data_IF_575079111932
#
_entry.id   IF_575079111932
#
_cell.length_a   1.000
_cell.length_b   1.000
_cell.length_c   1.000
_cell.angle_alpha   90.00
_cell.angle_beta   90.00
_cell.angle_gamma   90.00
#
_symmetry.space_group_name_H-M   'P 1'
#
loop_
_entity.id
_entity.type
_entity.pdbx_description
1 polymer ?
#
# COMPACT_ATOMS: atom_id res chain seq x y z
N UNK A 1 -13.86 1.98 0.46
CA UNK A 1 -13.17 1.08 0.71
C UNK A 1 -13.24 0.31 1.83
N UNK A 2 -12.41 1.20 3.06
CA UNK A 2 -12.40 0.19 4.48
C UNK A 2 -13.32 -0.03 5.12
N UNK A 3 -15.18 0.35 4.75
CA UNK A 3 -16.06 -0.18 5.58
C UNK A 3 -16.75 -1.09 4.55
N UNK A 4 -16.30 -1.71 3.05
CA UNK A 4 -16.76 -2.80 2.67
C UNK A 4 -15.80 -3.69 2.71
N UNK A 5 -14.76 -3.36 3.22
CA UNK A 5 -14.11 -4.92 3.97
C UNK A 5 -14.75 -5.57 5.01
N UNK A 6 -15.29 -4.70 6.22
CA UNK A 6 -16.19 -4.93 7.06
C UNK A 6 -17.39 -6.04 6.32
N UNK A 7 -17.57 -5.82 5.72
CA UNK A 7 -19.46 -6.59 4.77
C UNK A 7 -18.53 -7.76 4.58
N UNK A 8 -17.48 -8.24 4.11
CA UNK A 8 -16.66 -9.79 4.32
C UNK A 8 -16.42 -10.46 5.62
N UNK A 9 -16.87 -9.16 6.60
CA UNK A 9 -16.05 -10.40 7.67
C UNK A 9 -14.86 -9.85 8.03
N UNK A 10 -13.86 -8.68 7.05
CA UNK A 10 -12.28 -8.89 7.62
C UNK A 10 -12.53 -7.80 8.51
N UNK A 11 -10.99 -7.44 9.46
CA UNK A 11 -10.84 -6.48 9.66
C UNK A 11 -9.88 -5.39 9.55
N UNK A 12 -10.86 -4.29 9.00
CA UNK A 12 -9.80 -3.37 8.38
C UNK A 12 -8.90 -2.65 9.75
N UNK A 13 -7.32 -2.32 8.91
CA UNK A 13 -6.52 -2.32 9.41
C UNK A 13 -5.65 -1.16 8.36
N UNK A 14 -5.49 0.26 8.77
CA UNK A 14 -5.37 1.20 7.72
C UNK A 14 -3.63 1.00 7.98
N UNK A 15 -3.26 0.22 7.94
CA UNK A 15 -1.35 -0.29 7.06
C UNK A 15 -0.89 -0.53 6.02
N UNK A 16 0.30 -0.01 5.56
CA UNK A 16 0.51 0.12 3.96
C UNK A 16 0.50 -1.38 3.11
N UNK A 17 0.64 -2.72 4.45
CA UNK A 17 0.40 -3.94 3.81
C UNK A 17 -0.14 -4.62 5.31
N UNK A 18 -0.62 -5.47 5.31
CA UNK A 18 -0.81 -6.74 6.44
C UNK A 18 -0.99 -8.04 6.43
N UNK A 19 -0.05 -8.79 7.02
CA UNK A 19 -0.01 -10.22 7.25
C UNK A 19 -0.50 -10.88 8.61
N UNK A 20 -1.85 -11.59 7.63
CA UNK A 20 -2.54 -12.73 8.84
C UNK A 20 -2.09 -13.66 8.34
N UNK A 21 -1.35 -14.59 9.04
CA UNK A 21 -1.04 -15.63 8.97
C UNK A 21 -0.04 -16.14 7.55
N UNK A 22 -0.49 -16.73 6.66
CA UNK A 22 -0.56 -17.08 5.27
C UNK A 22 -0.91 -15.93 4.26
N UNK A 23 -2.11 -14.86 4.53
CA UNK A 23 -2.82 -14.20 3.82
C UNK A 23 -1.67 -12.64 3.90
N UNK A 24 -0.93 -12.08 2.90
CA UNK A 24 -0.44 -10.77 2.86
C UNK A 24 -1.62 -9.69 1.80
N UNK A 25 -2.18 -8.80 2.37
CA UNK A 25 -2.90 -8.13 1.61
C UNK A 25 -2.03 -6.45 1.52
N UNK A 26 -2.24 -5.59 0.61
CA UNK A 26 -1.68 -4.61 0.52
C UNK A 26 -2.84 -3.67 0.33
N UNK A 27 -2.23 -2.37 0.75
CA UNK A 27 -3.34 -0.74 0.80
C UNK A 27 -3.27 -0.37 -0.80
N UNK A 28 -2.72 0.75 -0.95
CA UNK A 28 -3.03 0.97 -2.66
C UNK A 28 -1.66 0.60 -3.88
N UNK A 29 -1.80 0.58 -4.58
CA UNK A 29 -0.89 0.14 -5.83
C UNK A 29 0.42 -0.06 -5.38
N UNK A 30 1.37 1.52 -5.11
CA UNK A 30 2.27 1.49 -4.51
C UNK A 30 2.90 0.91 -3.57
N UNK A 31 1.81 0.42 -2.58
CA UNK A 31 2.25 0.11 -1.34
C UNK A 31 2.01 -2.08 -1.67
N UNK A 32 2.00 -2.05 -2.92
CA UNK A 32 2.04 -3.86 -3.44
C UNK A 32 3.77 -3.58 -3.37
N UNK A 33 4.58 -2.79 -3.92
CA UNK A 33 5.69 -2.79 -3.97
C UNK A 33 6.66 -3.39 -2.37
N UNK A 34 6.65 -2.34 -1.91
CA UNK A 34 7.00 -3.23 -0.16
C UNK A 34 6.76 -4.42 0.07
N UNK A 35 5.19 -4.56 -0.27
CA UNK A 35 4.59 -6.23 0.07
C UNK A 35 5.13 -7.31 -0.47
N UNK A 36 5.54 -6.62 -1.65
CA UNK A 36 6.55 -7.75 -2.14
C UNK A 36 8.00 -8.14 -2.35
N UNK A 37 8.40 -6.96 -1.47
CA UNK A 37 10.10 -7.12 -1.33
C UNK A 37 10.18 -7.63 0.38
N UNK A 38 8.91 -7.37 1.29
CA UNK A 38 8.59 -8.31 2.39
C UNK A 38 8.65 -9.51 1.78
N UNK A 39 7.77 -9.94 1.09
CA UNK A 39 7.34 -11.90 0.94
C UNK A 39 8.62 -12.07 0.55
N UNK A 40 9.52 -11.25 -0.33
CA UNK A 40 10.55 -11.79 -0.95
C UNK A 40 11.35 -12.13 0.05
N UNK A 41 11.43 -11.38 1.54
CA UNK A 41 12.29 -11.46 2.34
C UNK A 41 11.97 -12.69 2.87
N UNK A 42 10.65 -13.26 2.77
CA UNK A 42 9.62 -14.54 4.01
C UNK A 42 10.51 -15.85 2.89
N UNK A 43 10.62 -15.69 1.49
CA UNK A 43 10.74 -16.74 0.38
C UNK A 43 11.97 -16.89 0.40
N UNK A 44 13.01 -15.99 0.45
CA UNK A 44 14.45 -16.23 -0.44
C UNK A 44 15.29 -15.51 0.83
N UNK A 45 14.81 -15.04 1.91
CA UNK A 45 15.94 -14.33 2.83
C UNK A 45 15.97 -12.67 2.46
N UNK A 46 16.37 -12.41 3.46
CA UNK A 46 16.65 -10.66 4.01
C UNK A 46 17.31 -10.09 2.60
N UNK A 47 18.79 -10.71 2.41
CA UNK A 47 19.77 -10.39 1.70
C UNK A 47 19.32 -10.71 -0.17
N UNK A 48 18.79 -11.27 0.02
CA UNK A 48 17.68 -11.35 -1.69
C UNK A 48 16.74 -10.25 -1.75
N UNK A 49 15.87 -10.16 -0.78
CA UNK A 49 14.95 -8.92 -0.51
C UNK A 49 16.16 -7.52 -1.25
N UNK A 50 16.95 -7.64 -0.37
CA UNK A 50 17.68 -6.23 -0.29
C UNK A 50 18.37 -5.82 -1.68
N UNK A 51 19.15 -6.90 -2.27
CA UNK A 51 19.09 -7.33 -3.98
C UNK A 51 18.11 -6.88 -4.80
N UNK A 52 16.85 -7.59 -4.38
CA UNK A 52 16.20 -6.88 -5.48
C UNK A 52 15.63 -5.26 -5.02
N UNK A 53 15.60 -5.16 -3.95
CA UNK A 53 15.51 -3.51 -3.80
C UNK A 53 16.21 -2.53 -4.69
N UNK A 54 17.74 -2.81 -4.63
CA UNK A 54 18.72 -2.15 -4.75
C UNK A 54 18.70 -2.53 -6.74
N UNK A 55 18.77 -3.27 -7.07
CA UNK A 55 18.47 -3.64 -8.72
C UNK A 55 17.31 -3.02 -9.29
N UNK A 56 16.47 -2.62 -8.34
CA UNK A 56 15.28 -2.07 -8.74
C UNK A 56 15.37 -0.69 -8.61
N UNK A 57 16.48 -0.08 -7.99
CA UNK A 57 16.47 1.00 -7.74
C UNK A 57 15.23 1.84 -6.49
N UNK A 58 14.80 1.11 -5.96
CA UNK A 58 13.48 1.28 -5.38
C UNK A 58 14.18 2.23 -4.17
N UNK A 59 14.04 3.51 -4.40
CA UNK A 59 14.45 5.02 -3.59
C UNK A 59 13.17 5.75 -3.82
N UNK A 60 12.11 5.27 -3.03
CA UNK A 60 10.96 6.56 -3.39
C UNK A 60 10.84 7.53 -2.65
N UNK A 61 11.01 8.60 -3.63
CA UNK A 61 11.20 10.09 -3.06
C UNK A 61 9.86 11.00 -3.93
N UNK A 62 8.50 10.93 -3.20
CA UNK A 62 7.39 11.53 -4.02
C UNK A 62 7.77 13.09 -3.68
N UNK A 63 7.34 13.99 -4.91
CA UNK A 63 7.49 15.19 -4.74
C UNK A 63 6.74 16.12 -4.16
N UNK A 64 5.48 15.13 -3.35
CA UNK A 64 4.50 15.64 -3.61
C UNK A 64 3.61 14.55 -1.78
N UNK A 65 3.50 15.38 -0.61
CA UNK A 65 2.81 14.77 0.56
C UNK A 65 1.44 14.39 0.28
N UNK A 66 1.14 13.96 -0.74
CA UNK A 66 -0.62 14.11 -1.08
C UNK A 66 -1.05 12.34 -0.83
N UNK A 67 -0.08 11.51 -0.26
CA UNK A 67 -0.03 9.81 -0.87
C UNK A 67 -0.73 9.20 -0.67
N UNK A 68 -1.76 10.01 1.13
CA UNK A 68 -2.74 8.95 1.47
C UNK A 68 -3.88 10.55 1.89
N UNK A 69 -5.34 10.10 2.30
CA UNK A 69 -6.13 11.05 2.22
C UNK A 69 -6.31 11.88 3.93
N UNK A 70 -4.74 11.41 4.65
CA UNK A 70 -4.48 12.07 6.03
C UNK A 70 -3.56 12.96 5.76
N UNK A 71 -2.33 12.80 4.46
CA UNK A 71 -1.85 13.89 4.53
C UNK A 71 -1.54 15.15 3.03
N UNK A 72 -2.84 14.45 2.12
CA UNK A 72 -2.74 15.31 1.28
C UNK A 72 -4.20 16.24 1.54
N UNK A 73 -4.11 17.62 0.71
CA UNK A 73 -5.00 18.42 1.18
C UNK A 73 -6.45 18.08 0.82
N UNK A 74 -7.61 18.73 1.93
CA UNK A 74 -8.62 18.57 2.09
C UNK A 74 -9.62 18.65 0.53
N UNK A 75 -8.87 19.51 -0.21
CA UNK A 75 -9.56 19.63 -1.99
C UNK A 75 -9.35 18.65 -2.85
N UNK A 76 -8.04 18.50 -2.72
CA UNK A 76 -7.63 17.20 -3.50
C UNK A 76 -8.00 16.10 -3.15
N UNK A 77 -8.33 15.75 -2.05
CA UNK A 77 -8.99 14.67 -0.97
C UNK A 77 -10.52 14.59 -1.86
N UNK A 78 -11.00 15.27 -1.92
CA UNK A 78 -12.17 15.60 -2.39
C UNK A 78 -12.61 15.86 -3.73
N UNK A 79 -11.80 16.10 -4.43
CA UNK A 79 -11.35 15.97 -5.77
C UNK A 79 -11.28 14.69 -6.25
N UNK A 80 -10.53 13.94 -5.57
CA UNK A 80 -10.46 12.51 -6.13
C UNK A 80 -11.80 11.59 -5.95
N UNK A 81 -12.50 11.99 -4.55
CA UNK A 81 -13.32 11.70 -4.26
C UNK A 81 -14.77 11.80 -5.22
N UNK A 82 -14.76 12.82 -5.67
CA UNK A 82 -16.02 13.36 -6.72
C UNK A 82 -15.62 12.13 -8.03
N UNK A 83 -14.23 12.23 -8.51
CA UNK A 83 -13.55 11.33 -9.70
C UNK A 83 -13.79 9.86 -9.56
N UNK A 84 -13.51 9.27 -8.36
CA UNK A 84 -13.81 8.13 -8.17
C UNK A 84 -15.48 7.60 -7.64
N UNK A 85 -16.63 8.53 -7.69
CA UNK A 85 -17.94 8.23 -7.92
C UNK A 85 -18.38 8.12 -8.78
N UNK A 86 -18.04 9.02 -10.28
CA UNK A 86 -18.62 8.87 -11.13
C UNK A 86 -17.79 7.90 -12.37
N UNK A 87 -16.85 7.34 -11.49
CA UNK A 87 -16.96 6.27 -12.40
C UNK A 87 -17.20 4.86 -12.15
#
# INVERSE_FOLDING_TARGET
MIVLLAEFGAQPVNERFVRDGKIITSGGVLAGIDMALYLASLLAGEDMAMAIQLGLEYAPQPPFNAGTPRTAPAEITELVRSLLRDA
#
